data_IF_852569371899
#
_entry.id   IF_852569371899
#
_cell.length_a   1.000
_cell.length_b   1.000
_cell.length_c   1.000
_cell.angle_alpha   90.00
_cell.angle_beta   90.00
_cell.angle_gamma   90.00
#
_symmetry.space_group_name_H-M   'P 1'
#
loop_
_entity.id
_entity.type
_entity.pdbx_description
1 polymer ?
#
# COMPACT_ATOMS: atom_id res chain seq x y z
N UNK A 1 10.44 18.17 7.05
CA UNK A 1 9.90 17.07 8.28
C UNK A 1 10.96 15.84 8.46
N UNK A 2 11.04 14.80 7.07
CA UNK A 2 12.26 14.38 7.32
C UNK A 2 13.88 14.76 7.68
N UNK A 3 14.26 15.88 7.69
CA UNK A 3 15.43 16.58 8.06
C UNK A 3 15.49 16.46 10.05
N UNK A 4 14.07 17.35 10.48
CA UNK A 4 13.95 17.44 11.20
C UNK A 4 13.82 16.39 12.04
N UNK A 5 12.97 15.23 11.53
CA UNK A 5 12.96 13.67 12.52
C UNK A 5 14.33 13.07 12.89
N UNK A 6 15.29 13.18 11.47
CA UNK A 6 16.41 12.63 11.66
C UNK A 6 17.56 13.46 12.59
N UNK A 7 17.06 14.58 12.55
CA UNK A 7 18.02 15.04 13.50
C UNK A 7 17.96 15.24 15.11
N UNK A 8 16.25 14.79 15.12
CA UNK A 8 15.97 14.41 16.34
C UNK A 8 16.52 12.72 17.16
N UNK A 9 16.23 11.87 16.26
CA UNK A 9 17.05 10.70 16.49
C UNK A 9 18.43 10.50 16.76
N UNK A 10 19.36 11.57 16.21
CA UNK A 10 20.59 11.69 16.08
C UNK A 10 20.74 12.36 17.41
N UNK A 11 19.98 13.60 17.95
CA UNK A 11 19.92 14.04 19.52
C UNK A 11 19.56 13.05 20.70
N UNK A 12 18.99 12.28 20.01
CA UNK A 12 18.35 10.85 21.38
C UNK A 12 19.57 10.13 20.94
N UNK A 13 20.58 10.14 20.36
CA UNK A 13 21.37 8.93 19.85
C UNK A 13 20.84 7.46 19.66
N UNK A 14 19.68 7.71 19.10
CA UNK A 14 19.42 6.38 18.52
C UNK A 14 19.97 5.83 17.44
N UNK A 15 20.81 4.46 17.64
CA UNK A 15 21.63 3.68 16.13
C UNK A 15 20.57 3.68 15.17
N UNK A 16 20.84 4.08 13.95
CA UNK A 16 20.41 3.44 12.51
C UNK A 16 21.68 2.81 11.75
N UNK A 17 20.62 1.81 11.37
CA UNK A 17 21.38 0.52 10.83
C UNK A 17 20.95 1.32 9.52
N UNK A 18 21.49 1.54 8.39
CA UNK A 18 21.87 1.74 7.17
C UNK A 18 22.07 0.98 6.16
N UNK A 19 21.04 0.58 4.71
CA UNK A 19 21.60 -0.77 3.68
C UNK A 19 20.96 -1.96 4.96
N UNK A 20 20.43 -2.12 6.02
CA UNK A 20 19.68 -3.59 6.21
C UNK A 20 18.77 -3.53 5.43
N UNK A 21 18.58 -4.50 4.85
CA UNK A 21 17.08 -5.71 4.39
C UNK A 21 16.24 -6.27 5.32
N UNK A 22 15.22 -6.01 6.23
CA UNK A 22 14.71 -6.82 7.22
C UNK A 22 13.62 -7.63 6.63
N UNK A 23 13.88 -8.97 6.46
CA UNK A 23 13.25 -9.94 5.78
C UNK A 23 12.08 -10.87 6.37
N UNK A 24 12.80 -11.11 7.59
CA UNK A 24 12.03 -12.32 8.83
C UNK A 24 11.66 -11.36 10.14
N UNK A 25 10.76 -11.54 11.42
CA UNK A 25 10.48 -11.43 12.04
C UNK A 25 10.79 -12.64 13.24
N UNK A 26 11.62 -12.77 13.81
CA UNK A 26 11.91 -14.18 15.17
C UNK A 26 10.90 -13.85 15.88
N UNK A 27 10.29 -14.66 16.29
CA UNK A 27 9.60 -15.07 17.25
C UNK A 27 9.92 -16.23 18.13
N UNK A 28 9.59 -16.20 20.16
CA UNK A 28 9.82 -16.83 20.83
C UNK A 28 9.53 -18.32 20.86
N UNK A 29 9.03 -18.79 21.77
CA UNK A 29 8.20 -20.08 22.13
C UNK A 29 6.86 -20.06 22.32
N UNK A 30 6.67 -18.89 22.99
CA UNK A 30 5.22 -18.44 22.85
C UNK A 30 4.83 -17.90 21.80
N UNK A 31 5.40 -17.91 20.84
CA UNK A 31 4.76 -16.90 19.57
C UNK A 31 5.07 -15.08 19.64
N UNK A 32 5.59 -14.67 20.73
CA UNK A 32 5.87 -13.75 20.75
C UNK A 32 7.10 -13.00 20.04
N UNK A 33 6.73 -11.96 19.27
CA UNK A 33 8.14 -11.43 18.68
C UNK A 33 9.35 -10.81 19.59
N UNK A 34 10.95 -11.10 19.19
CA UNK A 34 11.74 -11.36 20.11
C UNK A 34 13.35 -10.79 19.17
N UNK A 35 12.65 -10.69 17.57
CA UNK A 35 13.77 -10.12 16.99
C UNK A 35 13.28 -10.00 15.54
N UNK A 36 14.45 -9.43 14.62
CA UNK A 36 15.07 -9.61 13.70
C UNK A 36 15.67 -9.62 12.81
N UNK A 37 15.38 -10.36 11.31
CA UNK A 37 16.63 -11.20 10.64
C UNK A 37 16.67 -10.19 9.36
N UNK A 38 18.00 -10.33 8.82
CA UNK A 38 17.85 -9.45 7.47
C UNK A 38 19.61 -9.74 7.09
N UNK A 39 20.07 -8.61 6.01
CA UNK A 39 21.22 -8.86 5.72
C UNK A 39 21.44 -7.45 4.98
N UNK A 40 23.04 -6.74 5.03
CA UNK A 40 23.21 -5.83 4.61
C UNK A 40 22.99 -5.66 2.84
N UNK A 41 22.60 -4.98 2.66
CA UNK A 41 22.33 -5.12 0.94
C UNK A 41 23.84 -4.37 0.10
N UNK A 42 24.92 -4.20 0.53
CA UNK A 42 26.31 -4.15 0.31
C UNK A 42 27.21 -5.30 0.24
N UNK A 43 27.00 -5.61 1.73
CA UNK A 43 28.51 -6.61 1.92
C UNK A 43 27.61 -7.76 2.11
N UNK A 44 26.28 -8.27 1.81
CA UNK A 44 25.68 -8.98 1.93
C UNK A 44 25.62 -10.14 3.37
N UNK A 45 26.02 -9.29 4.66
CA UNK A 45 26.55 -9.75 6.01
C UNK A 45 25.27 -10.33 6.59
N UNK A 46 24.95 -10.98 7.16
CA UNK A 46 23.51 -11.68 7.95
C UNK A 46 23.28 -10.79 8.93
N UNK A 47 22.80 -10.80 9.65
CA UNK A 47 22.28 -9.81 10.87
C UNK A 47 21.32 -11.01 11.45
N UNK A 48 21.61 -10.45 12.77
CA UNK A 48 20.79 -11.24 14.16
C UNK A 48 19.76 -10.30 14.88
N UNK A 49 19.08 -9.81 14.88
CA UNK A 49 18.92 -8.48 15.88
C UNK A 49 17.78 -8.83 16.87
N UNK A 50 18.09 -9.11 17.95
CA UNK A 50 17.48 -9.14 19.07
C UNK A 50 16.86 -7.88 19.54
N UNK A 51 15.37 -8.52 19.89
CA UNK A 51 14.65 -7.02 20.34
C UNK A 51 13.76 -7.59 21.64
N UNK A 52 13.31 -6.97 22.27
CA UNK A 52 12.18 -7.36 23.25
C UNK A 52 10.97 -6.73 22.48
N UNK A 53 11.08 -6.14 21.52
CA UNK A 53 9.42 -5.59 20.66
C UNK A 53 10.05 -5.14 19.58
N UNK A 54 9.32 -4.95 18.53
CA UNK A 54 9.44 -4.44 17.38
C UNK A 54 8.45 -3.68 16.54
N UNK A 55 8.62 -2.56 16.42
CA UNK A 55 7.51 -1.55 15.41
C UNK A 55 7.79 -1.51 14.17
N UNK A 56 6.82 -1.87 13.07
CA UNK A 56 6.60 -2.22 11.85
C UNK A 56 6.55 -0.49 11.55
N UNK A 57 7.40 0.10 10.51
CA UNK A 57 7.27 1.42 9.98
C UNK A 57 7.59 1.68 8.41
N UNK A 58 7.31 0.16 7.60
CA UNK A 58 7.91 -0.08 6.47
C UNK A 58 7.11 0.80 5.60
N UNK A 59 6.10 1.46 5.38
CA UNK A 59 4.96 2.03 4.52
C UNK A 59 4.36 1.16 3.23
N UNK A 60 3.76 1.88 2.47
CA UNK A 60 2.75 1.17 1.73
C UNK A 60 3.48 -0.15 1.07
N UNK A 61 3.05 -1.04 0.28
CA UNK A 61 3.20 -2.08 -0.87
C UNK A 61 3.46 -1.09 -2.01
N UNK A 62 4.56 -0.34 -2.63
CA UNK A 62 4.29 0.52 -3.39
C UNK A 62 4.84 -0.58 -5.13
N UNK A 63 5.16 -1.45 -4.77
CA UNK A 63 5.29 -2.89 -6.49
C UNK A 63 4.30 -3.59 -6.19
N UNK A 64 2.92 -3.17 -6.16
CA UNK A 64 2.13 -4.20 -6.00
C UNK A 64 1.52 -4.31 -7.98
N UNK A 65 0.85 -3.81 -8.12
CA UNK A 65 0.38 -3.39 -9.97
C UNK A 65 2.38 -2.68 -10.72
N UNK A 66 1.98 -3.20 -11.89
CA UNK A 66 2.78 -2.61 -13.38
C UNK A 66 2.60 -1.58 -13.45
N UNK A 67 3.03 -0.22 -13.12
CA UNK A 67 3.15 0.97 -13.86
C UNK A 67 2.81 0.69 -15.43
N UNK A 68 1.92 1.93 -16.16
CA UNK A 68 1.48 1.89 -17.48
C UNK A 68 3.05 1.83 -18.41
N UNK A 69 3.84 2.37 -17.40
CA UNK A 69 5.16 2.64 -18.52
C UNK A 69 6.11 1.26 -18.48
N UNK A 70 5.58 0.36 -17.80
CA UNK A 70 6.47 -0.91 -17.54
C UNK A 70 7.48 -0.72 -16.99
N UNK A 71 7.74 0.37 -16.52
CA UNK A 71 9.29 0.38 -16.19
C UNK A 71 8.95 0.33 -14.41
N UNK A 72 9.80 -0.75 -13.65
CA UNK A 72 9.45 -1.19 -12.69
C UNK A 72 9.90 -0.46 -11.06
N UNK A 73 10.66 0.70 -11.59
CA UNK A 73 10.71 1.75 -10.14
C UNK A 73 9.97 3.10 -10.59
N UNK A 74 9.50 2.77 -11.62
CA UNK A 74 8.35 4.42 -12.24
C UNK A 74 6.87 4.13 -10.56
N UNK A 75 6.70 3.47 -9.98
CA UNK A 75 5.55 3.56 -9.36
C UNK A 75 5.23 4.39 -8.60
N UNK A 76 3.79 4.83 -8.54
CA UNK A 76 3.33 6.11 -8.01
C UNK A 76 3.89 6.55 -6.62
N UNK A 77 4.13 4.93 -5.35
CA UNK A 77 4.51 4.98 -4.10
C UNK A 77 5.72 5.20 -4.23
N UNK A 78 6.56 4.76 -2.90
CA UNK A 78 7.92 4.70 -2.64
C UNK A 78 8.62 3.60 -3.61
N UNK A 79 9.55 3.57 -4.28
CA UNK A 79 9.65 1.94 -5.15
C UNK A 79 10.79 1.36 -4.46
N UNK A 80 11.03 1.93 -3.45
CA UNK A 80 11.68 1.04 -2.14
C UNK A 80 10.75 0.04 -1.47
N UNK A 81 10.21 0.06 -1.21
CA UNK A 81 8.86 -0.16 -0.38
C UNK A 81 8.49 -1.77 -1.12
N UNK A 82 9.00 -2.82 -1.36
CA UNK A 82 8.26 -3.67 -2.01
C UNK A 82 6.88 -4.59 -1.05
N UNK A 83 6.77 -4.37 0.03
CA UNK A 83 5.37 -4.57 1.05
C UNK A 83 5.95 -5.43 2.37
N UNK A 84 7.67 -5.17 2.79
CA UNK A 84 8.37 -5.88 3.36
C UNK A 84 7.61 -5.89 4.58
N UNK A 85 6.91 -5.25 5.24
CA UNK A 85 6.55 -5.22 6.69
C UNK A 85 4.87 -6.15 6.57
N UNK A 86 4.11 -6.19 5.54
CA UNK A 86 3.14 -7.04 5.08
C UNK A 86 3.34 -8.13 5.15
N UNK A 87 4.39 -8.75 4.36
CA UNK A 87 5.16 -9.81 4.51
C UNK A 87 5.42 -10.52 6.05
N UNK A 88 6.24 -9.97 6.26
CA UNK A 88 7.15 -9.85 7.97
C UNK A 88 5.74 -10.44 8.80
N UNK A 89 4.65 -9.16 9.19
CA UNK A 89 3.62 -9.15 10.00
C UNK A 89 2.65 -10.71 9.17
N UNK A 90 2.76 -10.86 8.36
CA UNK A 90 1.84 -12.44 7.68
C UNK A 90 2.77 -13.38 8.29
N UNK A 91 4.06 -13.55 7.62
CA UNK A 91 4.87 -14.99 8.58
C UNK A 91 5.12 -14.72 10.09
N UNK A 92 4.71 -13.96 10.77
CA UNK A 92 5.12 -14.10 12.52
C UNK A 92 3.35 -14.56 12.39
N UNK A 93 2.13 -14.90 11.60
CA UNK A 93 0.72 -15.17 11.96
C UNK A 93 0.33 -13.39 12.33
N UNK A 94 0.33 -12.18 12.25
CA UNK A 94 -0.48 -10.99 12.45
C UNK A 94 -1.79 -11.52 11.59
N UNK A 95 -2.73 -10.62 11.41
CA UNK A 95 -3.60 -10.40 11.27
C UNK A 95 -3.59 -9.45 10.35
N UNK A 96 -4.12 -9.85 9.10
CA UNK A 96 -4.04 -8.06 8.07
C UNK A 96 -5.37 -7.74 7.72
N UNK A 97 -5.75 -6.68 7.27
CA UNK A 97 -6.85 -6.30 7.45
C UNK A 97 -7.64 -5.70 5.91
N UNK A 98 -8.85 -5.81 5.01
CA UNK A 98 -9.05 -4.88 4.08
C UNK A 98 -7.93 -4.83 3.14
N UNK A 99 -7.45 -6.08 2.77
CA UNK A 99 -6.25 -5.82 1.45
C UNK A 99 -7.00 -6.07 0.33
N UNK A 100 -8.19 -6.19 -0.05
CA UNK A 100 -9.54 -6.19 -1.36
C UNK A 100 -9.27 -4.46 -2.02
N UNK A 101 -9.07 -3.99 -0.54
CA UNK A 101 -9.25 -2.36 -1.13
C UNK A 101 -8.27 -2.01 -1.57
N UNK A 102 -7.97 -1.80 -3.23
CA UNK A 102 -7.02 -0.75 -3.73
C UNK A 102 -6.95 0.57 -3.87
N UNK A 103 -6.19 1.39 -3.34
CA UNK A 103 -5.42 2.51 -4.22
C UNK A 103 -5.43 2.52 -5.12
N UNK A 104 -6.06 3.44 -5.85
CA UNK A 104 -5.86 4.08 -7.42
C UNK A 104 -5.79 5.57 -7.28
N UNK A 105 -4.83 6.11 -7.97
CA UNK A 105 -4.61 7.53 -8.29
C UNK A 105 -5.06 8.24 -9.25
N UNK A 106 -5.32 8.91 -9.61
CA UNK A 106 -5.27 9.99 -11.54
C UNK A 106 -3.91 10.46 -10.97
N UNK A 107 -2.74 10.03 -12.16
CA UNK A 107 -1.77 10.37 -12.46
C UNK A 107 -1.61 11.51 -13.54
N UNK A 108 -0.58 12.32 -13.47
CA UNK A 108 -0.39 12.97 -14.76
C UNK A 108 0.06 11.89 -15.62
N UNK A 109 -0.21 12.04 -16.61
CA UNK A 109 0.50 11.25 -17.81
C UNK A 109 1.43 11.16 -17.92
N UNK A 110 2.60 10.44 -18.45
CA UNK A 110 3.87 9.65 -18.67
C UNK A 110 5.00 10.31 -17.40
N UNK A 111 4.47 11.02 -16.48
CA UNK A 111 5.17 11.74 -15.11
C UNK A 111 5.36 11.04 -13.76
N UNK A 112 4.14 9.91 -13.90
CA UNK A 112 4.10 8.83 -12.74
C UNK A 112 3.55 9.82 -11.72
N UNK A 113 3.32 10.51 -11.23
CA UNK A 113 3.40 11.31 -10.16
C UNK A 113 1.88 12.10 -10.24
N UNK A 114 0.83 12.23 -9.08
CA UNK A 114 -0.19 12.47 -8.81
C UNK A 114 -0.87 13.82 -9.30
N UNK A 115 -1.97 14.14 -9.76
CA UNK A 115 -2.53 15.17 -10.38
C UNK A 115 -2.25 15.97 -9.02
N UNK A 116 -2.68 15.76 -8.00
CA UNK A 116 -2.58 17.15 -6.58
C UNK A 116 -3.94 17.25 -6.77
N UNK A 117 -5.39 16.78 -7.17
CA UNK A 117 -6.51 17.30 -7.14
C UNK A 117 -6.42 17.98 -5.22
N UNK A 118 -5.69 17.22 -4.13
CA UNK A 118 -5.67 18.40 -3.05
C UNK A 118 -5.02 19.83 -2.96
N UNK A 119 -4.44 20.29 -4.04
CA UNK A 119 -4.07 21.60 -4.21
C UNK A 119 -4.77 22.54 -5.19
N UNK A 120 -5.20 21.67 -6.45
CA UNK A 120 -6.22 22.15 -7.56
C UNK A 120 -7.14 22.48 -7.60
N UNK A 121 -8.02 21.37 -6.74
CA UNK A 121 -9.51 21.60 -6.47
C UNK A 121 -9.62 22.70 -5.71
N UNK A 122 -9.59 22.79 -4.53
CA UNK A 122 -9.35 24.20 -3.60
C UNK A 122 -9.26 25.63 -3.90
N UNK A 123 -8.24 25.80 -5.19
CA UNK A 123 -7.93 27.15 -6.17
C UNK A 123 -9.04 26.81 -7.40
N UNK A 124 -10.01 26.10 -7.59
CA UNK A 124 -11.32 25.94 -8.58
C UNK A 124 -10.49 25.08 -9.77
N UNK A 125 -9.64 24.26 -9.69
CA UNK A 125 -9.09 23.25 -11.04
C UNK A 125 -10.27 22.22 -10.56
N UNK A 126 -10.18 21.47 -11.75
CA UNK A 126 -11.36 20.17 -12.11
C UNK A 126 -10.58 19.10 -12.77
N UNK A 127 -11.38 18.18 -12.59
CA UNK A 127 -11.31 17.43 -13.72
C UNK A 127 -12.57 16.96 -14.88
N UNK A 128 -12.11 17.54 -16.25
CA UNK A 128 -12.44 17.10 -17.40
C UNK A 128 -12.38 15.94 -18.30
N UNK A 129 -13.50 15.98 -19.31
CA UNK A 129 -13.30 14.55 -20.64
C UNK A 129 -12.46 15.56 -21.67
N UNK A 130 -12.55 14.41 -22.66
CA UNK A 130 -11.84 15.77 -23.64
C UNK A 130 -12.59 16.50 -24.07
N UNK A 131 -14.28 16.66 -23.84
CA UNK A 131 -14.73 17.98 -24.33
C UNK A 131 -14.60 19.28 -23.38
N UNK A 132 -13.87 19.02 -22.51
CA UNK A 132 -13.50 20.12 -21.47
C UNK A 132 -14.32 20.32 -20.12
N UNK A 133 -15.75 19.03 -20.26
CA UNK A 133 -16.92 19.07 -19.48
C UNK A 133 -16.36 18.62 -18.31
N UNK A 134 -16.51 19.17 -17.32
CA UNK A 134 -16.78 18.34 -15.89
C UNK A 134 -17.73 17.61 -15.67
N UNK A 135 -17.33 16.09 -15.09
CA UNK A 135 -18.06 15.20 -15.12
C UNK A 135 -17.95 14.36 -13.59
N UNK A 136 -16.90 15.40 -12.77
CA UNK A 136 -16.79 14.65 -11.47
C UNK A 136 -17.37 15.50 -10.50
N UNK A 137 -18.35 14.79 -9.91
CA UNK A 137 -19.08 15.73 -8.33
C UNK A 137 -17.82 15.94 -7.06
N UNK A 138 -16.91 15.21 -6.95
CA UNK A 138 -15.91 15.31 -5.70
C UNK A 138 -14.83 14.86 -6.22
N UNK A 139 -13.68 16.19 -6.41
CA UNK A 139 -12.56 16.41 -7.09
C UNK A 139 -11.83 16.33 -5.92
N UNK A 140 -11.76 15.29 -5.08
CA UNK A 140 -11.01 15.12 -3.82
C UNK A 140 -10.54 13.31 -4.47
N UNK A 141 -9.41 12.92 -3.56
CA UNK A 141 -9.26 11.40 -4.08
C UNK A 141 -10.08 10.58 -3.19
N UNK A 142 -10.76 9.80 -3.82
CA UNK A 142 -11.49 9.02 -3.48
C UNK A 142 -12.06 7.85 -4.02
N UNK A 143 -12.30 6.63 -4.21
CA UNK A 143 -12.34 5.36 -4.97
C UNK A 143 -13.84 5.88 -5.74
N UNK A 144 -14.83 6.69 -5.38
CA UNK A 144 -16.00 7.16 -5.81
C UNK A 144 -15.43 8.17 -7.49
N UNK A 145 -14.66 9.17 -7.03
CA UNK A 145 -13.79 9.97 -8.12
C UNK A 145 -12.88 8.61 -8.88
N UNK A 146 -12.48 7.66 -8.83
CA UNK A 146 -11.82 7.21 -9.45
C UNK A 146 -12.80 5.92 -10.18
N UNK A 147 -13.92 5.97 -9.65
CA UNK A 147 -15.17 5.15 -10.09
C UNK A 147 -15.76 5.96 -11.81
N UNK A 148 -15.88 7.02 -11.33
CA UNK A 148 -15.95 8.07 -11.74
C UNK A 148 -15.35 8.31 -13.53
N UNK A 149 -14.04 9.07 -12.77
CA UNK A 149 -13.03 8.75 -13.72
C UNK A 149 -13.16 7.45 -14.93
N UNK A 150 -13.25 6.05 -14.78
CA UNK A 150 -13.29 4.77 -15.10
C UNK A 150 -14.49 4.77 -16.33
N UNK A 151 -15.65 4.96 -16.00
CA UNK A 151 -16.66 5.09 -16.06
C UNK A 151 -16.71 6.26 -17.76
N UNK A 152 -16.28 7.85 -17.29
CA UNK A 152 -15.47 8.08 -18.74
C UNK A 152 -14.91 7.66 -19.26
N UNK A 153 -13.78 6.70 -19.10
CA UNK A 153 -12.85 6.61 -20.03
C UNK A 153 -13.99 4.95 -21.28
N UNK A 154 -14.40 4.30 -20.35
CA UNK A 154 -15.35 3.40 -20.93
C UNK A 154 -16.59 3.75 -21.72
N UNK A 155 -17.28 4.97 -21.28
CA UNK A 155 -18.02 6.17 -22.03
C UNK A 155 -17.85 6.30 -23.46
N UNK A 156 -15.87 6.18 -23.66
CA UNK A 156 -15.28 6.68 -24.73
C UNK A 156 -15.24 8.39 -25.13
N UNK A 157 -15.13 8.79 -23.47
CA UNK A 157 -15.37 10.42 -23.71
C UNK A 157 -13.95 10.87 -23.27
N UNK A 158 -13.52 10.10 -22.95
CA UNK A 158 -11.77 9.77 -22.21
C UNK A 158 -11.32 10.83 -23.89
N UNK A 159 -9.42 10.97 -23.79
CA UNK A 159 -8.78 11.28 -22.66
C UNK A 159 -9.26 11.61 -21.18
N UNK A 160 -9.33 11.53 -20.07
CA UNK A 160 -9.29 12.56 -19.26
C UNK A 160 -8.47 13.74 -19.06
N UNK A 161 -8.81 14.46 -18.28
CA UNK A 161 -8.09 15.71 -18.00
C UNK A 161 -7.67 16.59 -16.84
N UNK A 162 -6.53 17.23 -15.81
CA UNK A 162 -6.91 18.18 -15.06
C UNK A 162 -7.33 19.46 -16.27
N UNK A 163 -7.76 19.99 -15.71
CA UNK A 163 -8.57 21.65 -16.39
C UNK A 163 -8.05 22.73 -15.32
N UNK A 164 -7.44 23.25 -15.93
CA UNK A 164 -6.69 24.83 -15.15
C UNK A 164 -6.70 26.30 -16.20
N UNK A 165 -6.81 26.08 -17.05
CA UNK A 165 -6.48 26.49 -18.53
C UNK A 165 -7.85 28.13 -17.83
N UNK A 166 -8.98 27.60 -17.27
CA UNK A 166 -10.24 28.55 -17.12
C UNK A 166 -9.65 29.83 -15.40
N UNK A 167 -9.16 29.16 -15.09
CA UNK A 167 -8.49 29.87 -13.43
C UNK A 167 -7.53 31.29 -14.21
N UNK A 168 -7.05 32.42 -13.18
CA UNK A 168 -6.68 33.56 -13.53
C UNK A 168 -5.53 33.24 -12.82
N UNK A 169 -4.43 34.43 -13.60
CA UNK A 169 -2.98 33.99 -13.99
C UNK A 169 -2.80 33.98 -12.46
N UNK A 170 -2.77 35.07 -11.19
CA UNK A 170 -2.55 34.81 -10.24
C UNK A 170 -2.51 33.63 -9.40
N UNK A 171 -3.97 32.97 -9.81
CA UNK A 171 -4.15 31.71 -8.93
C UNK A 171 -3.34 30.17 -9.41
N UNK A 172 -2.84 30.37 -11.06
CA UNK A 172 -2.20 29.30 -12.14
C UNK A 172 -0.66 30.03 -11.41
N UNK A 173 -0.27 30.46 -11.07
CA UNK A 173 0.66 30.81 -10.18
C UNK A 173 0.55 30.24 -9.17
N UNK A 174 -0.33 30.43 -8.55
CA UNK A 174 -0.13 30.06 -7.06
C UNK A 174 0.31 28.77 -6.84
N UNK A 175 -0.92 27.98 -8.02
CA UNK A 175 -0.52 26.41 -8.00
C UNK A 175 0.67 25.91 -7.97
N UNK A 176 1.45 26.62 -9.13
CA UNK A 176 2.66 26.46 -9.77
C UNK A 176 3.96 26.59 -8.93
N UNK A 177 3.88 27.41 -7.91
CA UNK A 177 4.44 28.16 -6.41
C UNK A 177 4.56 26.59 -5.46
N UNK A 178 3.39 25.98 -4.91
CA UNK A 178 3.27 25.27 -4.30
C UNK A 178 3.67 23.99 -5.28
N UNK A 179 3.31 23.57 -6.19
CA UNK A 179 3.32 22.24 -7.03
C UNK A 179 4.41 22.07 -7.39
N UNK A 180 5.32 23.14 -8.22
CA UNK A 180 6.68 22.70 -8.75
C UNK A 180 8.06 23.51 -7.70
N UNK A 181 7.55 24.31 -6.89
CA UNK A 181 8.59 25.22 -6.17
C UNK A 181 8.95 24.27 -4.62
N UNK A 182 7.91 23.78 -4.19
CA UNK A 182 7.67 22.92 -3.04
C UNK A 182 7.47 21.44 -2.95
N UNK A 183 6.66 20.98 -3.68
CA UNK A 183 6.31 19.82 -3.54
C UNK A 183 6.22 18.80 -4.35
N UNK A 184 6.66 18.98 -5.58
CA UNK A 184 6.68 18.39 -6.76
C UNK A 184 7.84 19.52 -7.39
N UNK A 185 9.14 19.06 -7.35
CA UNK A 185 9.90 20.26 -8.08
C UNK A 185 10.04 19.79 -9.68
N UNK A 186 10.32 18.01 -9.86
CA UNK A 186 9.99 16.96 -10.93
C UNK A 186 8.87 17.49 -11.85
N UNK A 187 7.72 18.09 -11.21
CA UNK A 187 6.80 17.97 -11.89
C UNK A 187 7.24 19.45 -13.07
N UNK A 188 7.34 20.43 -12.54
CA UNK A 188 7.67 21.39 -13.25
C UNK A 188 8.45 21.14 -14.24
N UNK A 189 9.58 20.48 -14.03
CA UNK A 189 10.49 20.47 -15.07
C UNK A 189 10.24 19.43 -15.96
N UNK A 190 9.47 18.19 -15.71
CA UNK A 190 8.83 17.59 -16.48
C UNK A 190 7.80 18.18 -17.55
N UNK A 191 6.97 19.52 -17.10
CA UNK A 191 5.99 20.45 -17.94
C UNK A 191 7.23 21.26 -19.10
N UNK A 192 7.96 21.70 -17.83
CA UNK A 192 9.04 22.79 -18.91
C UNK A 192 9.45 22.24 -19.90
N UNK A 193 9.71 20.98 -20.08
CA UNK A 193 10.62 20.02 -21.14
C UNK A 193 9.70 19.03 -22.17
N UNK A 194 8.23 19.39 -21.98
CA UNK A 194 7.27 19.08 -22.59
C UNK A 194 6.70 20.58 -23.34
N UNK A 195 6.90 21.43 -22.88
CA UNK A 195 5.77 22.50 -23.00
C UNK A 195 4.49 23.11 -22.65
N UNK A 196 4.46 22.20 -21.73
CA UNK A 196 3.33 22.30 -21.21
C UNK A 196 2.78 23.37 -19.93
N UNK A 197 1.79 24.69 -20.43
CA UNK A 197 1.51 25.56 -19.88
C UNK A 197 0.68 25.21 -19.28
N UNK A 198 -0.27 25.36 -18.07
CA UNK A 198 -1.57 25.58 -17.50
C UNK A 198 -2.08 26.42 -18.02
N UNK A 199 -1.76 27.43 -18.49
CA UNK A 199 -2.94 28.58 -19.23
C UNK A 199 -3.44 28.77 -20.38
N UNK A 200 -2.38 27.57 -21.31
CA UNK A 200 -3.16 27.41 -22.06
C UNK A 200 -3.84 25.75 -22.77
N UNK A 201 -3.74 25.05 -21.87
CA UNK A 201 -4.07 23.70 -22.29
C UNK A 201 -4.21 22.59 -21.00
N UNK A 202 -4.94 22.09 -20.81
CA UNK A 202 -5.27 21.06 -20.25
C UNK A 202 -4.27 19.44 -20.18
N UNK A 203 -3.76 19.43 -18.91
CA UNK A 203 -2.96 18.11 -18.44
C UNK A 203 -3.74 16.80 -18.60
N UNK A 204 -3.25 16.08 -19.38
CA UNK A 204 -4.22 14.62 -19.83
C UNK A 204 -3.53 13.92 -18.63
N UNK A 205 -4.54 13.50 -18.05
CA UNK A 205 -3.83 12.22 -16.89
C UNK A 205 -4.09 10.73 -17.10
N UNK A 206 -3.90 9.66 -16.63
CA UNK A 206 -4.63 8.38 -16.38
C UNK A 206 -4.98 7.89 -14.94
N UNK A 207 -5.40 6.57 -15.32
CA UNK A 207 -5.49 5.66 -13.52
C UNK A 207 -3.99 5.30 -13.67
N UNK A 208 -3.73 5.35 -12.02
CA UNK A 208 -2.07 4.91 -11.62
C UNK A 208 -2.00 3.25 -11.93
N UNK A 209 -1.29 2.50 -11.35
CA UNK A 209 -0.88 0.81 -11.15
C UNK A 209 -2.18 0.97 -9.76
N UNK A 210 -2.16 -0.24 -9.15
CA UNK A 210 -3.19 -0.62 -8.17
C UNK A 210 -2.34 -0.87 -7.07
N UNK A 211 -2.22 -0.39 -5.94
CA UNK A 211 -1.56 -0.45 -4.68
C UNK A 211 -2.37 -1.03 -3.37
N UNK A 212 -1.86 -1.42 -2.65
CA UNK A 212 -3.07 -1.48 -1.40
C UNK A 212 -3.55 0.02 -0.58
N UNK A 213 -4.35 -0.12 -0.42
CA UNK A 213 -5.22 1.41 0.12
C UNK A 213 -4.79 1.50 1.67
N UNK A 214 -3.26 2.18 1.82
CA UNK A 214 -2.70 2.40 2.70
C UNK A 214 -3.53 4.54 3.34
N UNK A 215 -3.66 5.21 2.67
CA UNK A 215 -3.48 6.63 2.74
C UNK A 215 -4.96 6.45 3.30
N UNK A 216 -6.17 5.77 2.44
CA UNK A 216 -7.66 6.34 2.62
C UNK A 216 -8.21 5.88 3.03
N UNK A 217 -8.31 4.57 3.26
CA UNK A 217 -8.76 3.56 3.93
C UNK A 217 -7.65 2.13 4.98
N UNK A 218 -8.39 1.49 6.08
CA UNK A 218 -8.50 0.74 6.65
C UNK A 218 -7.60 -0.58 6.38
N UNK A 219 -6.74 -0.12 5.21
CA UNK A 219 -5.98 -1.81 4.35
C UNK A 219 -4.49 -1.91 5.58
N UNK A 220 -4.24 -2.99 5.47
CA UNK A 220 -2.61 -2.66 6.00
C UNK A 220 -2.71 -4.18 7.18
N UNK A 221 -1.54 -4.19 8.21
CA UNK A 221 -1.16 -4.55 9.08
C UNK A 221 -2.54 -4.68 10.43
N UNK A 222 -3.55 -5.37 10.83
CA UNK A 222 -4.44 -4.99 11.47
C UNK A 222 -3.88 -4.50 13.10
N UNK A 223 -3.92 -3.19 13.98
CA UNK A 223 -3.41 -3.19 14.77
C UNK A 223 -4.77 -2.29 15.60
N UNK A 224 -4.56 -2.29 16.90
CA UNK A 224 -5.75 -1.90 18.13
C UNK A 224 -5.01 -0.54 18.21
N UNK A 225 -6.25 0.12 19.00
CA UNK A 225 -6.19 1.61 19.86
C UNK A 225 -4.46 1.67 20.57
N UNK A 226 -3.53 0.97 20.85
CA UNK A 226 -2.85 0.93 20.83
C UNK A 226 -1.45 0.79 20.15
N UNK A 227 -2.07 0.42 19.16
CA UNK A 227 -1.26 0.14 17.76
C UNK A 227 -0.06 -1.33 18.18
N UNK A 228 -0.98 -2.42 18.82
CA UNK A 228 -0.82 -3.42 18.80
C UNK A 228 -1.59 -4.03 18.03
N UNK A 229 -0.19 -5.24 17.13
CA UNK A 229 -0.82 -6.23 16.39
C UNK A 229 -1.96 -7.09 16.80
N UNK A 230 -2.16 -8.02 16.26
CA UNK A 230 -2.47 -10.13 17.08
C UNK A 230 -1.43 -10.34 17.20
N UNK A 231 -0.42 -9.82 17.37
CA UNK A 231 0.93 -10.87 17.92
C UNK A 231 1.93 -10.34 18.85
N UNK A 232 2.61 -10.85 19.88
CA UNK A 232 3.03 -10.05 21.06
C UNK A 232 3.72 -9.29 21.12
N UNK A 233 4.37 -8.42 21.38
CA UNK A 233 5.47 -7.52 21.30
C UNK A 233 5.62 -7.03 19.44
N UNK A 234 4.51 -6.94 19.30
CA UNK A 234 4.60 -6.69 17.30
C UNK A 234 3.56 -5.42 17.31
N UNK A 235 4.58 -4.09 17.16
CA UNK A 235 3.48 -3.09 16.51
C UNK A 235 3.54 -2.71 15.29
N UNK A 236 2.96 -2.24 14.91
CA UNK A 236 2.24 -1.49 13.79
C UNK A 236 1.97 0.00 13.64
N UNK A 237 2.67 1.09 12.61
CA UNK A 237 2.44 2.14 12.35
C UNK A 237 2.73 2.89 11.09
N UNK A 238 1.89 3.92 10.38
CA UNK A 238 1.99 4.86 9.43
C UNK A 238 1.45 3.59 8.12
N UNK A 239 1.87 4.19 6.71
CA UNK A 239 0.65 3.52 6.19
C UNK A 239 0.70 1.99 5.95
N UNK A 240 1.43 0.98 5.78
CA UNK A 240 1.26 -0.22 6.31
C UNK A 240 0.31 -0.81 7.47
N UNK A 241 0.02 0.19 8.52
CA UNK A 241 -1.16 -0.22 9.72
C UNK A 241 -2.44 0.00 9.00
N UNK A 242 -3.33 -1.07 9.78
CA UNK A 242 -4.67 -0.94 8.79
C UNK A 242 -5.47 0.70 9.99
N UNK A 243 -5.44 1.32 9.80
CA UNK A 243 -5.81 2.73 10.39
C UNK A 243 -6.51 3.72 9.40
N UNK A 244 -7.68 4.38 9.81
CA UNK A 244 -8.30 5.12 8.23
C UNK A 244 -7.79 6.44 8.58
N UNK A 245 -7.42 6.97 7.81
CA UNK A 245 -7.10 8.50 7.47
C UNK A 245 -5.38 8.20 7.72
N UNK A 246 -4.57 7.33 6.92
CA UNK A 246 -3.39 7.11 7.53
C UNK A 246 -2.21 8.32 7.31
N UNK A 247 -2.09 8.91 6.15
CA UNK A 247 -0.97 9.56 5.92
C UNK A 247 -0.32 10.02 6.49
N UNK A 248 -0.03 11.60 6.95
CA UNK A 248 1.06 12.07 8.22
C UNK A 248 0.58 12.14 9.62
N UNK A 249 -1.00 12.24 9.41
CA UNK A 249 -1.61 12.94 10.86
C UNK A 249 -2.02 11.06 11.49
N UNK A 250 -1.95 10.20 10.75
CA UNK A 250 -1.99 8.84 11.46
C UNK A 250 -0.97 8.11 11.63
N UNK A 251 0.28 8.26 10.88
CA UNK A 251 1.63 8.09 11.06
C UNK A 251 2.04 8.59 12.53
N UNK A 252 1.92 9.93 12.46
CA UNK A 252 2.39 10.33 13.79
C UNK A 252 1.81 10.08 15.33
N UNK A 253 0.65 10.59 15.11
CA UNK A 253 -0.78 9.40 16.23
C UNK A 253 -0.31 7.98 16.56
N UNK A 254 -0.47 7.03 15.39
CA UNK A 254 0.02 5.77 15.41
C UNK A 254 1.30 5.66 15.91
N UNK A 255 2.58 5.95 15.42
CA UNK A 255 3.95 6.32 15.74
C UNK A 255 4.21 6.55 16.84
N UNK A 256 3.46 7.76 17.19
CA UNK A 256 3.60 7.91 18.74
C UNK A 256 3.03 6.67 20.10
N UNK A 257 1.52 6.06 19.51
CA UNK A 257 0.99 5.08 20.54
C UNK A 257 1.92 3.83 20.05
N UNK A 258 2.37 3.25 19.46
CA UNK A 258 3.27 2.17 19.23
C UNK A 258 4.94 2.51 20.32
N UNK A 259 5.04 3.62 20.01
CA UNK A 259 6.23 3.71 20.97
C UNK A 259 6.08 4.02 22.28
N UNK A 260 4.92 4.49 22.43
CA UNK A 260 4.85 4.96 24.15
C UNK A 260 4.01 3.13 24.80
N UNK A 261 3.75 2.55 23.86
CA UNK A 261 2.96 1.42 24.18
C UNK A 261 3.86 0.11 24.47
N UNK A 262 4.77 0.16 23.27
CA UNK A 262 6.28 -0.41 22.96
C UNK A 262 7.33 -0.73 24.17
N UNK A 263 7.62 0.98 24.72
CA UNK A 263 7.91 1.35 26.21
C UNK A 263 7.89 0.44 27.33
N UNK A 264 6.80 0.56 27.80
CA UNK A 264 5.87 0.09 28.34
C UNK A 264 5.54 -1.54 28.39
N UNK A 265 5.99 -2.11 27.63
CA UNK A 265 5.70 -3.35 26.99
C UNK A 265 7.31 -4.13 27.53
N UNK A 266 8.21 -3.14 27.45
CA UNK A 266 9.42 -3.86 27.22
C UNK A 266 9.82 -3.38 28.72
N UNK A 267 9.57 -3.17 29.35
CA UNK A 267 9.78 -2.36 30.85
C UNK A 267 9.65 -3.91 31.63
N UNK A 268 11.05 -3.75 32.23
CA UNK A 268 11.35 -5.19 33.03
C UNK A 268 11.34 -6.67 32.38
N UNK A 269 11.44 -6.46 31.30
CA UNK A 269 10.89 -7.90 30.50
C UNK A 269 12.65 -8.54 30.17
N UNK A 270 13.28 -9.29 30.43
CA UNK A 270 14.17 -9.85 29.64
C UNK A 270 14.01 -10.39 28.02
N UNK A 271 15.83 -10.32 27.50
CA UNK A 271 15.09 -10.80 26.16
C UNK A 271 15.27 -12.41 26.57
N UNK A 272 14.10 -12.72 25.24
CA UNK A 272 14.39 -14.58 25.09
C UNK A 272 15.00 -14.87 24.37
N UNK A 273 15.07 -16.65 24.45
CA UNK A 273 15.88 -16.65 23.85
C UNK A 273 15.55 -16.94 22.34
N UNK A 274 16.37 -17.08 21.23
CA UNK A 274 16.31 -16.92 19.74
C UNK A 274 16.61 -18.44 19.57
N UNK A 275 15.72 -18.76 18.74
CA UNK A 275 15.49 -20.17 17.88
C UNK A 275 16.39 -20.35 17.33
N UNK A 276 17.07 -20.87 16.95
CA UNK A 276 18.88 -21.32 15.91
C UNK A 276 18.17 -21.72 15.01
N UNK A 277 17.23 -22.32 14.86
CA UNK A 277 16.57 -23.21 13.82
C UNK A 277 15.77 -22.39 13.17
N UNK A 278 15.03 -20.70 13.50
CA UNK A 278 14.40 -19.96 12.57
C UNK A 278 15.53 -18.93 12.14
N UNK A 279 16.60 -18.82 12.74
CA UNK A 279 17.75 -18.39 12.12
C UNK A 279 18.38 -19.06 10.44
N UNK A 280 18.68 -20.12 11.01
CA UNK A 280 19.39 -20.90 9.78
C UNK A 280 18.46 -21.24 8.77
N UNK A 281 17.04 -21.22 8.75
CA UNK A 281 16.05 -21.28 7.83
C UNK A 281 16.12 -20.13 6.83
N UNK A 282 16.52 -18.88 7.63
CA UNK A 282 15.86 -18.10 7.09
C UNK A 282 17.43 -17.49 6.14
N UNK A 283 18.64 -17.44 6.72
CA UNK A 283 19.48 -17.28 6.18
C UNK A 283 19.96 -18.27 5.12
N UNK A 284 19.50 -19.33 5.16
CA UNK A 284 19.39 -20.02 4.03
C UNK A 284 18.87 -19.98 2.77
N UNK A 285 17.41 -19.23 3.17
CA UNK A 285 16.51 -18.91 2.66
C UNK A 285 17.44 -17.61 1.76
N UNK A 286 17.75 -16.53 2.22
CA UNK A 286 18.51 -15.72 1.48
C UNK A 286 19.60 -15.63 0.58
N UNK A 287 20.28 -16.77 1.45
CA UNK A 287 21.62 -17.00 0.29
C UNK A 287 21.63 -17.78 -0.95
N UNK A 288 19.93 -18.82 -0.71
CA UNK A 288 20.03 -19.54 -2.04
C UNK A 288 20.23 -18.87 -3.42
N UNK A 289 19.78 -17.36 -3.08
CA UNK A 289 19.79 -17.01 -5.12
C UNK A 289 21.54 -16.84 -5.06
N UNK A 290 22.29 -16.40 -4.46
CA UNK A 290 23.74 -16.43 -4.61
C UNK A 290 24.25 -17.53 -4.81
N UNK A 291 23.81 -19.06 -4.04
CA UNK A 291 24.32 -20.14 -4.81
C UNK A 291 24.26 -20.84 -5.99
N UNK A 292 23.41 -20.31 -6.91
CA UNK A 292 22.25 -20.73 -8.12
C UNK A 292 23.91 -20.65 -9.35
N UNK A 293 24.30 -21.08 -9.77
CA UNK A 293 24.98 -20.89 -11.09
C UNK A 293 24.14 -20.35 -12.31
N UNK A 294 22.87 -21.60 -12.71
CA UNK A 294 22.52 -20.55 -13.39
C UNK A 294 20.62 -19.95 -13.05
N UNK A 295 20.35 -19.15 -13.51
CA UNK A 295 18.85 -18.78 -13.02
C UNK A 295 18.07 -17.19 -13.77
N UNK A 296 16.71 -16.97 -13.18
CA UNK A 296 16.20 -15.77 -13.89
C UNK A 296 16.54 -15.13 -13.05
N UNK A 297 16.87 -13.75 -13.95
CA UNK A 297 16.78 -11.90 -13.52
C UNK A 297 15.69 -11.87 -12.06
N UNK A 298 16.02 -11.33 -11.58
CA UNK A 298 14.31 -10.46 -10.39
C UNK A 298 13.75 -10.03 -11.21
N UNK A 299 14.54 -9.39 -12.15
CA UNK A 299 13.25 -7.80 -12.61
C UNK A 299 12.93 -8.82 -14.08
N UNK A 300 13.29 -10.09 -14.08
CA UNK A 300 11.83 -10.28 -15.61
C UNK A 300 10.93 -11.26 -14.83
N UNK A 301 11.34 -11.78 -13.42
CA UNK A 301 10.49 -12.55 -12.80
C UNK A 301 9.03 -11.59 -11.66
N UNK A 302 9.64 -10.07 -11.50
CA UNK A 302 8.38 -8.88 -10.74
C UNK A 302 8.20 -8.52 -11.92
N UNK A 303 8.82 -8.46 -13.23
CA UNK A 303 7.72 -7.75 -14.40
C UNK A 303 6.21 -8.82 -14.68
N UNK A 304 6.98 -10.12 -14.37
CA UNK A 304 6.04 -11.34 -15.11
C UNK A 304 4.82 -10.89 -13.87
N UNK A 305 5.41 -10.89 -12.32
CA UNK A 305 4.47 -10.94 -11.81
C UNK A 305 3.33 -9.96 -11.43
N UNK A 306 3.55 -8.46 -11.70
CA UNK A 306 3.22 -7.25 -11.36
C UNK A 306 2.48 -7.18 -12.70
N UNK A 307 2.14 -7.66 -13.44
CA UNK A 307 1.71 -7.71 -14.77
C UNK A 307 0.54 -8.56 -14.79
N UNK A 308 0.63 -9.92 -14.15
CA UNK A 308 -0.57 -10.81 -13.76
C UNK A 308 -1.25 -9.88 -12.69
N UNK A 309 -0.83 -9.10 -11.50
CA UNK A 309 -1.41 -8.09 -11.05
C UNK A 309 -2.43 -7.27 -11.86
N UNK A 310 -2.06 -6.69 -13.04
CA UNK A 310 -3.27 -5.76 -13.34
C UNK A 310 -4.06 -6.69 -14.15
N UNK A 311 -3.35 -7.59 -14.81
CA UNK A 311 -4.33 -7.88 -15.66
C UNK A 311 -4.94 -9.18 -15.07
N UNK A 312 -5.37 -9.53 -13.50
CA UNK A 312 -6.27 -10.32 -13.24
C UNK A 312 -6.73 -9.80 -12.26
N UNK A 313 -6.11 -8.95 -11.29
CA UNK A 313 -6.65 -8.24 -9.69
C UNK A 313 -7.28 -6.57 -9.97
N UNK A 314 -7.03 -5.95 -11.55
CA UNK A 314 -7.36 -4.72 -11.69
C UNK A 314 -8.79 -4.54 -10.91
N UNK A 315 -9.38 -4.00 -10.47
CA UNK A 315 -10.66 -3.30 -10.74
C UNK A 315 -11.47 -2.59 -12.03
N UNK A 316 -12.25 -2.76 -12.48
CA UNK A 316 -14.09 -3.55 -12.29
C UNK A 316 -12.98 -5.14 -12.07
N UNK A 317 -13.50 -5.52 -11.20
CA UNK A 317 -13.14 -7.26 -10.79
C UNK A 317 -14.16 -8.25 -10.99
N UNK A 318 -14.07 -9.53 -11.68
CA UNK A 318 -14.64 -10.53 -12.23
C UNK A 318 -14.04 -11.47 -11.33
N UNK A 319 -14.74 -12.36 -10.79
CA UNK A 319 -14.87 -13.23 -9.75
C UNK A 319 -13.47 -14.57 -10.62
N UNK A 320 -13.82 -15.14 -11.49
CA UNK A 320 -13.12 -16.14 -12.57
C UNK A 320 -11.88 -15.29 -13.53
N UNK A 321 -11.73 -14.23 -13.29
CA UNK A 321 -10.19 -13.63 -13.97
C UNK A 321 -9.87 -13.74 -12.51
N UNK A 322 -10.45 -13.83 -11.36
CA UNK A 322 -8.99 -13.55 -10.16
C UNK A 322 -8.39 -15.03 -9.63
N UNK A 323 -9.84 -15.57 -9.88
CA UNK A 323 -9.20 -16.98 -9.51
C UNK A 323 -7.92 -17.39 -10.61
N UNK A 324 -8.22 -17.07 -11.65
CA UNK A 324 -7.00 -17.51 -13.02
C UNK A 324 -5.70 -16.50 -12.01
N UNK A 325 -6.11 -15.44 -12.18
CA UNK A 325 -5.06 -14.90 -11.40
C UNK A 325 -3.96 -15.30 -10.04
N UNK A 326 -5.21 -15.64 -9.02
CA UNK A 326 -4.52 -16.15 -8.04
C UNK A 326 -3.65 -17.37 -8.31
N UNK A 327 -4.24 -18.75 -9.32
CA UNK A 327 -3.54 -19.37 -9.83
C UNK A 327 -1.95 -19.39 -10.30
N UNK A 328 -1.98 -18.19 -11.10
CA UNK A 328 -0.57 -17.90 -11.52
C UNK A 328 -0.25 -17.14 -10.79
N UNK A 329 -0.20 -16.34 -9.65
CA UNK A 329 0.77 -15.47 -8.40
C UNK A 329 1.25 -16.89 -8.11
N UNK A 330 0.43 -18.06 -7.62
CA UNK A 330 0.89 -19.21 -6.96
C UNK A 330 1.98 -20.06 -7.70
N UNK A 331 2.07 -19.93 -9.18
CA UNK A 331 2.63 -20.74 -9.70
C UNK A 331 4.24 -19.68 -10.01
N UNK A 332 4.28 -18.40 -9.75
CA UNK A 332 5.35 -17.94 -9.44
C UNK A 332 6.32 -18.31 -8.36
N UNK A 333 5.85 -19.16 -7.12
CA UNK A 333 6.53 -19.87 -6.68
C UNK A 333 8.05 -20.42 -7.31
N UNK A 334 7.46 -21.39 -8.35
CA UNK A 334 8.17 -22.00 -8.77
C UNK A 334 9.68 -21.23 -10.13
N UNK A 335 8.83 -19.90 -10.35
CA UNK A 335 10.20 -19.04 -10.89
C UNK A 335 10.90 -18.31 -9.52
N UNK A 336 10.18 -17.92 -8.41
CA UNK A 336 11.52 -17.55 -7.54
C UNK A 336 12.58 -18.56 -7.08
N UNK A 337 11.95 -19.88 -6.79
CA UNK A 337 12.93 -20.89 -6.56
C UNK A 337 14.35 -21.05 -7.49
N UNK A 338 14.42 -20.29 -9.03
CA UNK A 338 14.74 -19.99 -10.20
C UNK A 338 15.55 -18.55 -10.42
N UNK A 339 15.51 -18.38 -9.40
CA UNK A 339 15.79 -16.37 -9.27
C UNK A 339 16.96 -16.27 -9.05
N UNK A 340 18.33 -16.13 -9.49
CA UNK A 340 19.86 -16.21 -9.29
C UNK A 340 19.84 -14.55 -8.97
N UNK A 341 21.67 -14.34 -8.20
CA UNK A 341 21.99 -12.99 -7.76
C UNK A 341 23.14 -13.07 -7.77
N UNK A 342 23.39 -12.49 -8.39
CA UNK A 342 25.56 -12.35 -8.92
C UNK A 342 26.11 -10.87 -7.53
N UNK A 343 25.00 -10.82 -6.31
CA UNK A 343 25.46 -9.93 -5.72
C UNK A 343 24.62 -9.27 -4.69
N UNK A 344 25.12 -8.69 -3.41
CA UNK A 344 23.85 -8.15 -2.30
C UNK A 344 22.65 -7.69 -2.95
N UNK A 345 23.15 -7.01 -3.80
CA UNK A 345 22.32 -6.07 -4.31
C UNK A 345 21.13 -6.73 -5.26
N UNK A 346 21.60 -7.11 -6.14
CA UNK A 346 20.48 -8.37 -6.45
C UNK A 346 19.89 -9.24 -6.05
N UNK A 347 20.55 -9.90 -5.18
CA UNK A 347 19.83 -10.49 -3.35
C UNK A 347 18.99 -9.77 -3.14
N UNK A 348 18.84 -8.44 -2.58
CA UNK A 348 17.84 -7.71 -2.37
C UNK A 348 16.61 -7.74 -2.94
N UNK A 349 17.11 -7.68 -4.52
CA UNK A 349 15.88 -7.50 -5.73
C UNK A 349 15.33 -9.10 -5.70
N UNK A 350 15.74 -10.15 -5.61
CA UNK A 350 15.61 -11.59 -5.66
C UNK A 350 14.33 -11.51 -4.55
N UNK A 351 14.87 -11.00 -3.46
CA UNK A 351 13.81 -11.44 -2.08
C UNK A 351 12.88 -10.65 -2.06
N UNK A 352 13.10 -8.90 -2.57
CA UNK A 352 11.65 -8.52 -2.88
C UNK A 352 10.85 -8.58 -3.62
N UNK A 353 10.78 -9.97 -4.78
CA UNK A 353 10.42 -10.20 -6.08
C UNK A 353 9.30 -11.38 -5.24
N UNK A 354 9.64 -12.23 -3.75
CA UNK A 354 9.22 -12.93 -2.97
C UNK A 354 8.14 -11.75 -2.24
N UNK A 355 8.57 -10.91 -1.70
CA UNK A 355 7.49 -9.94 -0.76
C UNK A 355 6.25 -9.68 -1.53
N UNK A 356 6.65 -9.00 -2.95
CA UNK A 356 5.48 -8.89 -3.60
C UNK A 356 4.81 -10.09 -4.26
N UNK A 357 5.22 -11.28 -4.27
CA UNK A 357 4.27 -12.20 -4.30
C UNK A 357 3.35 -12.63 -3.10
N UNK A 358 3.74 -12.68 -2.15
CA UNK A 358 3.05 -12.84 -0.97
C UNK A 358 2.18 -12.03 -0.78
N UNK A 359 2.38 -10.47 -1.04
CA UNK A 359 1.44 -9.33 -1.04
C UNK A 359 0.00 -9.21 -2.10
N UNK A 360 0.98 -9.68 -3.62
CA UNK A 360 -0.18 -10.23 -4.65
C UNK A 360 -1.17 -11.47 -4.59
N UNK A 361 -0.98 -12.46 -3.46
CA UNK A 361 -1.36 -13.87 -2.76
C UNK A 361 -2.50 -12.88 -1.86
N UNK A 362 -2.17 -12.00 -1.20
CA UNK A 362 -3.24 -11.21 -0.28
C UNK A 362 -3.94 -11.12 -0.66
N UNK A 363 -3.96 -9.66 -1.71
CA UNK A 363 -5.02 -9.17 -2.63
C UNK A 363 -5.81 -9.93 -2.97
N UNK A 364 -5.65 -10.94 -4.21
CA UNK A 364 -6.02 -11.83 -4.69
C UNK A 364 -7.34 -12.39 -3.73
N UNK A 365 -6.84 -13.00 -2.36
CA UNK A 365 -7.98 -13.81 -1.76
C UNK A 365 -8.58 -13.00 -1.06
N UNK A 366 -8.21 -11.50 -0.34
CA UNK A 366 -9.45 -10.97 0.15
C UNK A 366 -10.11 -10.35 -1.13
N UNK A 367 -9.56 -9.64 -2.26
CA UNK A 367 -10.55 -9.62 -2.91
C UNK A 367 -11.15 -10.70 -3.42
N UNK A 368 -11.33 -12.02 -3.32
CA UNK A 368 -12.44 -13.25 -3.94
C UNK A 368 -13.06 -13.63 -2.71
N UNK A 369 -12.54 -13.29 -1.45
CA UNK A 369 -13.73 -13.45 -0.02
C UNK A 369 -14.28 -12.41 -0.20
N UNK A 370 -14.64 -11.26 -0.46
CA UNK A 370 -15.21 -9.85 -0.35
C UNK A 370 -16.02 -9.99 -1.36
N UNK A 371 -17.54 -10.51 -1.27
CA UNK A 371 -18.77 -10.66 -2.14
C UNK A 371 -19.41 -9.46 -2.27
N UNK A 372 -19.18 -8.38 -2.17
CA UNK A 372 -20.14 -7.05 -2.87
C UNK A 372 -18.80 -6.19 -3.69
N UNK A 373 -19.64 -4.97 -3.74
CA UNK A 373 -18.72 -3.53 -4.52
C UNK A 373 -18.72 -2.60 -3.16
N UNK A 374 -17.79 -1.66 -2.95
CA UNK A 374 -17.39 -1.08 -1.71
C UNK A 374 -16.05 -0.46 -2.37
N UNK A 375 -15.99 1.43 -1.69
CA UNK A 375 -15.38 2.18 -1.66
C UNK A 375 -15.24 2.01 -3.65
N UNK A 376 -16.04 2.51 -4.27
CA UNK A 376 -16.28 2.29 -5.84
C UNK A 376 -15.26 2.02 -6.17
N UNK A 377 -14.09 2.67 -7.15
CA UNK A 377 -13.29 1.93 -7.65
C UNK A 377 -12.43 0.81 -7.04
N UNK A 378 -12.10 1.18 -5.40
CA UNK A 378 -10.84 0.55 -5.09
C UNK A 378 -11.55 -0.98 -4.86
N UNK A 379 -12.61 -0.86 -4.46
CA UNK A 379 -13.13 -2.41 -4.69
C UNK A 379 -14.56 -2.64 -5.30
N UNK A 380 -14.52 -2.79 -6.60
CA UNK A 380 -16.34 -2.81 -7.55
C UNK A 380 -15.70 -4.18 -8.15
N UNK A 381 -16.77 -4.77 -7.84
CA UNK A 381 -17.11 -6.04 -7.85
C UNK A 381 -18.28 -6.28 -9.62
N UNK A 382 -17.43 -6.61 -10.62
CA UNK A 382 -19.05 -6.79 -11.72
C UNK A 382 -19.52 -7.72 -11.08
N UNK A 383 -19.40 -9.30 -10.93
CA UNK A 383 -20.20 -10.02 -10.62
C UNK A 383 -20.96 -9.81 -9.02
N UNK A 384 -20.59 -8.48 -8.45
CA UNK A 384 -21.16 -8.32 -7.00
C UNK A 384 -21.41 -6.63 -7.00
N UNK A 385 -22.13 -5.84 -7.92
CA UNK A 385 -21.93 -4.94 -8.00
C UNK A 385 -22.25 -3.55 -7.01
N UNK A 386 -23.29 -4.84 -5.98
CA UNK A 386 -23.73 -3.99 -5.19
C UNK A 386 -23.39 -4.04 -3.60
N UNK A 387 -23.43 -2.98 -3.03
CA UNK A 387 -23.28 -3.05 -1.35
C UNK A 387 -23.72 -3.71 -0.61
N UNK A 388 -23.30 -4.41 0.09
CA UNK A 388 -23.94 -5.36 1.05
C UNK A 388 -24.03 -5.27 2.39
N UNK A 389 -24.54 -4.21 3.09
CA UNK A 389 -24.15 -4.32 4.73
C UNK A 389 -24.56 -4.80 5.70
N UNK A 390 -25.22 -5.82 4.84
CA UNK A 390 -26.21 -6.39 6.28
C UNK A 390 -25.11 -8.17 6.33
N UNK A 391 -24.10 -8.42 4.96
CA UNK A 391 -23.10 -9.45 5.34
C UNK A 391 -22.14 -8.82 5.02
N UNK A 392 -21.07 -7.44 5.25
CA UNK A 392 -19.76 -7.48 4.70
C UNK A 392 -19.85 -6.04 5.58
N UNK A 393 -20.87 -5.55 6.07
CA UNK A 393 -20.08 -4.36 7.41
C UNK A 393 -19.20 -4.55 8.52
N UNK A 394 -18.18 -5.41 7.77
CA UNK A 394 -16.68 -5.83 9.26
C UNK A 394 -15.48 -5.37 8.10
N UNK A 395 -14.89 -5.85 8.55
CA UNK A 395 -13.25 -6.01 8.18
C UNK A 395 -13.15 -7.18 7.94
N UNK A 396 -12.35 -6.98 6.59
CA UNK A 396 -12.02 -8.54 5.87
C UNK A 396 -10.60 -8.76 6.10
N UNK A 397 -10.42 -9.65 7.29
CA UNK A 397 -8.67 -10.04 7.72
C UNK A 397 -8.46 -11.15 6.93
N UNK A 398 -7.50 -11.16 7.18
CA UNK A 398 -6.23 -12.28 6.52
C UNK A 398 -5.83 -12.80 7.31
N UNK A 399 -4.78 -14.11 7.66
CA UNK A 399 -3.69 -14.34 8.64
C UNK A 399 -3.30 -15.59 7.86
N UNK A 400 -2.29 -16.15 8.55
CA UNK A 400 -1.85 -17.59 8.62
C UNK A 400 -2.75 -18.86 9.45
N UNK A 401 -3.21 -19.60 9.16
CA UNK A 401 -4.32 -20.59 9.77
C UNK A 401 -2.92 -21.74 10.09
N UNK A 402 -3.71 -22.74 10.76
CA UNK A 402 -2.68 -23.91 11.92
C UNK A 402 -2.29 -24.59 11.27
N UNK A 403 -2.31 -24.72 9.60
CA UNK A 403 -1.47 -25.67 8.79
C UNK A 403 -0.53 -24.67 7.83
N UNK A 404 -0.24 -23.54 7.98
CA UNK A 404 0.22 -22.11 7.27
C UNK A 404 -0.20 -21.66 6.01
N UNK A 405 -1.75 -21.42 6.13
CA UNK A 405 -1.79 -21.41 4.77
C UNK A 405 -2.62 -20.02 5.14
N UNK A 406 -3.44 -19.32 3.84
CA UNK A 406 -3.35 -17.93 3.61
C UNK A 406 -5.12 -18.19 4.08
N UNK A 407 -5.92 -17.64 5.31
CA UNK A 407 -7.35 -17.84 5.45
C UNK A 407 -7.79 -16.65 5.71
N UNK A 408 -9.23 -16.40 5.09
CA UNK A 408 -9.73 -14.88 5.20
C UNK A 408 -11.06 -15.06 6.24
N UNK A 409 -11.18 -14.34 6.79
CA UNK A 409 -12.31 -13.91 7.99
C UNK A 409 -12.87 -12.62 8.35
N UNK A 410 -14.02 -12.72 8.87
CA UNK A 410 -14.72 -11.49 8.85
C UNK A 410 -14.56 -11.23 10.57
N UNK A 411 -14.44 -10.06 10.74
CA UNK A 411 -14.17 -9.43 11.75
C UNK A 411 -15.03 -7.99 11.90
N UNK A 412 -15.80 -8.01 12.96
CA UNK A 412 -16.78 -7.35 13.26
C UNK A 412 -16.55 -5.69 13.40
N UNK A 413 -16.94 -4.29 12.90
CA UNK A 413 -16.96 -3.58 12.94
C UNK A 413 -17.03 -2.88 14.52
N UNK A 414 -15.80 -2.70 15.16
CA UNK A 414 -16.32 -2.32 16.22
C UNK A 414 -17.24 -1.35 16.87
N UNK A 415 -18.02 -1.30 17.75
CA UNK A 415 -19.58 -0.17 17.70
C UNK A 415 -18.89 1.38 18.42
N UNK A 416 -18.91 2.06 18.25
CA UNK A 416 -18.82 3.60 18.15
C UNK A 416 -18.03 3.83 19.77
N UNK A 417 -17.28 4.61 19.98
CA UNK A 417 -16.64 4.99 21.53
C UNK A 417 -17.74 5.37 21.96
N UNK A 418 -18.50 6.70 21.02
CA UNK A 418 -19.75 7.07 21.73
C UNK A 418 -21.34 6.81 21.07
N UNK A 419 -21.93 7.05 21.80
CA UNK A 419 -23.55 6.99 21.46
C UNK A 419 -23.90 7.60 20.56
N UNK A 420 -24.39 7.44 18.96
CA UNK A 420 -24.54 8.27 18.58
C UNK A 420 -25.73 8.32 18.55
N UNK A 421 -26.67 9.75 18.67
CA UNK A 421 -28.23 10.03 18.91
C UNK A 421 -29.06 9.13 17.74
N UNK A 422 -30.47 9.08 17.92
CA UNK A 422 -30.86 8.65 16.67
C UNK A 422 -31.17 9.31 15.65
N UNK A 423 -31.31 10.55 15.94
CA UNK A 423 -31.06 11.65 14.55
C UNK A 423 -29.96 11.51 13.85
N UNK A 424 -28.86 11.27 14.51
CA UNK A 424 -27.53 11.53 13.84
C UNK A 424 -27.84 9.71 13.32
N UNK A 425 -28.20 9.07 14.10
CA UNK A 425 -27.84 7.33 13.02
C UNK A 425 -29.30 7.73 11.74
N UNK A 426 -30.29 8.27 11.88
CA UNK A 426 -31.28 8.51 10.62
C UNK A 426 -30.65 9.16 9.80
N UNK A 427 -29.89 10.25 10.06
CA UNK A 427 -29.62 11.25 9.32
C UNK A 427 -28.35 10.60 8.09
N UNK A 428 -27.43 9.89 8.76
CA UNK A 428 -26.58 9.11 8.20
C UNK A 428 -26.79 7.71 7.66
N UNK A 429 -28.04 7.18 8.10
CA UNK A 429 -28.33 6.20 7.22
C UNK A 429 -28.92 6.88 5.84
N UNK A 430 -30.18 8.14 6.06
CA UNK A 430 -30.85 8.72 4.81
C UNK A 430 -29.68 9.17 3.89
N UNK A 431 -28.12 9.13 4.17
CA UNK A 431 -27.33 9.71 3.36
C UNK A 431 -26.72 8.86 2.80
N UNK A 432 -26.39 7.35 3.43
CA UNK A 432 -26.21 6.64 2.87
C UNK A 432 -27.17 5.81 1.62
N UNK A 433 -28.30 5.86 2.01
CA UNK A 433 -29.58 5.17 1.16
C UNK A 433 -29.54 6.40 -0.12
N UNK A 434 -29.32 7.53 0.13
CA UNK A 434 -28.96 8.13 -0.84
C UNK A 434 -27.58 8.32 -2.06
N UNK A 435 -26.69 7.50 -1.78
CA UNK A 435 -25.47 7.28 -2.12
C UNK A 435 -25.54 6.00 -2.76
N UNK A 436 -26.73 4.86 -2.25
CA UNK A 436 -26.93 3.79 -3.15
C UNK A 436 -27.74 3.76 -4.01
N UNK A 437 -28.74 4.79 -4.23
CA UNK A 437 -29.51 4.76 -5.41
C UNK A 437 -29.15 5.65 -6.18
N UNK A 438 -27.74 6.41 -6.35
CA UNK A 438 -27.50 6.92 -7.72
C UNK A 438 -25.93 6.01 -7.78
#
# INVERSE_FOLDING_TARGET
IKKVLYRQLKRARIPIANRLVCTRLLTDAEGAVNGVLGFDCRSGDFHVIRAKAVILCCGAAGRLGLPSSGYLMGTYENPTNAGDGYAMAYHAGAELANLECFQINPLIKDYNGPACAYVTGPLGGYTANARGERFIECDYWSGQMMWEFHQELEGGNGPVFLKLDHLAEETIQTIEDILHGNERPSRGQFHAGRGTDYRQQMVEMHISEIGFCSGHSASGVWVNEKAETSVKGLYAAGDMAAVPHNYMLGAFTYGWFAGRNAAEYVAGRAFSAVDRAQVERERARIEAPLLREHGLPAAQVEYKLRRLVNDYLQPPKVTRKMELGLQRIQAIAEDLERIKADNPHELMRALEVSVIRDCAEMAARASLFRTESRWGLYHHRVDYPRRDDAAWFCHAHLKKDEEGRMASFRKPVEPYLFAIDEGEQQAYQRLRLRNDAA
#
